data_IF_025487508530
#
_entry.id   IF_025487508530
#
_cell.length_a   1.000
_cell.length_b   1.000
_cell.length_c   1.000
_cell.angle_alpha   90.00
_cell.angle_beta   90.00
_cell.angle_gamma   90.00
#
_symmetry.space_group_name_H-M   'P 1'
#
loop_
_entity.id
_entity.type
_entity.pdbx_description
1 polymer ?
#
# COMPACT_ATOMS: atom_id res chain seq x y z
N UNK A 1 -4.18 -10.77 3.66
CA UNK A 1 -4.67 -10.44 2.29
C UNK A 1 -4.01 -9.46 1.85
N UNK A 2 -4.07 -9.58 0.23
CA UNK A 2 -3.67 -8.56 -0.77
C UNK A 2 -4.28 -8.29 -1.97
N UNK A 3 -5.26 -7.35 -1.48
CA UNK A 3 -5.68 -6.75 -3.08
C UNK A 3 -4.65 -6.30 -3.77
N UNK A 4 -4.17 -6.92 -5.07
CA UNK A 4 -3.68 -6.84 -6.00
C UNK A 4 -4.23 -6.65 -7.28
N UNK A 5 -6.00 -5.95 -7.39
CA UNK A 5 -6.17 -6.32 -8.56
C UNK A 5 -6.33 -4.38 -8.88
N UNK A 6 -7.37 -3.56 -9.75
CA UNK A 6 -7.50 -2.27 -10.18
C UNK A 6 -8.46 -2.13 -9.25
N UNK A 7 -9.35 -2.64 -8.26
CA UNK A 7 -10.51 -2.15 -7.80
C UNK A 7 -10.29 -1.67 -6.38
N UNK A 8 -10.59 -0.12 -6.10
CA UNK A 8 -10.17 1.19 -5.17
C UNK A 8 -9.72 2.17 -5.97
N UNK A 9 -9.03 2.00 -6.88
CA UNK A 9 -8.64 2.85 -7.84
C UNK A 9 -9.99 4.10 -8.22
N UNK A 10 -11.19 3.95 -8.35
CA UNK A 10 -12.01 4.97 -8.49
C UNK A 10 -13.06 4.85 -7.03
N UNK A 11 -12.64 4.75 -5.83
CA UNK A 11 -13.59 4.05 -4.34
C UNK A 11 -14.77 3.20 -4.80
N UNK A 12 -14.36 1.91 -5.31
CA UNK A 12 -14.83 1.00 -5.52
C UNK A 12 -14.99 0.36 -4.59
N UNK A 13 -16.51 -0.54 -4.04
CA UNK A 13 -15.67 -1.48 -3.09
C UNK A 13 -15.43 -2.42 -3.52
N UNK A 14 -14.70 -3.24 -1.95
CA UNK A 14 -13.40 -4.18 -1.37
C UNK A 14 -14.05 -5.29 -2.26
N UNK A 15 -13.24 -6.11 -2.87
CA UNK A 15 -13.16 -7.34 -4.06
C UNK A 15 -13.75 -8.37 -3.00
N UNK A 16 -13.75 -8.07 -1.83
CA UNK A 16 -14.06 -9.09 -1.01
C UNK A 16 -14.62 -9.39 0.52
N UNK A 17 -15.42 -9.72 1.18
CA UNK A 17 -15.92 -9.88 2.68
C UNK A 17 -15.06 -10.08 3.49
N UNK A 18 -14.83 -9.27 4.79
CA UNK A 18 -14.13 -9.25 5.87
C UNK A 18 -14.83 -10.21 6.99
N UNK A 19 -16.21 -10.45 6.91
CA UNK A 19 -16.57 -11.51 7.31
C UNK A 19 -15.54 -12.64 8.31
N UNK A 20 -15.47 -13.26 9.18
CA UNK A 20 -14.76 -14.38 9.77
C UNK A 20 -13.50 -13.73 9.90
N UNK A 21 -12.62 -13.16 9.11
CA UNK A 21 -11.47 -12.30 9.09
C UNK A 21 -11.16 -12.29 11.03
N UNK A 22 -9.71 -13.16 11.20
CA UNK A 22 -9.14 -12.88 12.57
C UNK A 22 -8.83 -11.41 13.06
N UNK A 23 -8.75 -10.59 13.70
CA UNK A 23 -7.91 -9.64 14.33
C UNK A 23 -6.17 -10.10 13.70
N UNK A 24 -5.70 -8.71 14.04
CA UNK A 24 -4.61 -8.94 13.61
C UNK A 24 -3.60 -9.45 12.04
N UNK A 25 -4.70 -9.61 11.20
CA UNK A 25 -4.67 -9.83 9.77
C UNK A 25 -3.89 -8.93 9.56
N UNK A 26 -3.07 -9.15 8.34
CA UNK A 26 -2.05 -8.66 7.76
C UNK A 26 -2.74 -8.58 5.94
N UNK A 27 -2.92 -7.28 5.95
CA UNK A 27 -3.79 -6.63 4.54
C UNK A 27 -3.04 -5.36 4.25
N UNK A 28 -3.15 -6.07 3.03
CA UNK A 28 -1.83 -5.03 1.87
C UNK A 28 -2.88 -4.51 1.33
N UNK A 29 -2.71 -3.40 0.12
CA UNK A 29 -3.50 -2.67 -0.57
C UNK A 29 -2.36 -1.90 -1.58
N UNK A 30 -2.28 -2.93 -2.65
CA UNK A 30 -1.70 -1.75 -3.64
C UNK A 30 -1.87 -0.70 -4.67
N UNK A 31 -3.31 -0.61 -4.25
CA UNK A 31 -3.60 0.78 -4.71
C UNK A 31 -2.99 1.56 -3.50
N UNK A 32 -2.80 2.85 -4.40
CA UNK A 32 -2.18 3.99 -3.46
C UNK A 32 -2.27 5.48 -3.46
N UNK A 33 -3.65 5.40 -4.86
CA UNK A 33 -4.38 6.09 -4.72
C UNK A 33 -5.56 6.19 -5.32
N UNK A 34 -6.66 6.23 -4.29
CA UNK A 34 -6.97 6.73 -3.22
C UNK A 34 -6.13 6.05 -1.86
N UNK A 35 -5.69 6.82 -0.98
CA UNK A 35 -4.75 5.74 0.17
C UNK A 35 -5.67 5.20 1.09
N UNK A 36 -6.75 5.67 1.08
CA UNK A 36 -7.47 4.69 2.11
C UNK A 36 -8.77 4.13 1.36
N UNK A 37 -8.82 3.20 0.67
CA UNK A 37 -9.91 2.48 -0.45
C UNK A 37 -10.89 1.33 0.56
N UNK A 38 -12.18 1.54 -0.02
CA UNK A 38 -12.99 0.96 0.68
C UNK A 38 -12.54 -0.41 1.63
N UNK A 39 -11.90 -1.38 1.10
CA UNK A 39 -10.86 -2.49 1.05
C UNK A 39 -10.21 -2.05 2.28
N UNK A 40 -9.07 -0.72 2.51
CA UNK A 40 -8.60 -0.87 3.79
C UNK A 40 -9.39 -0.14 5.11
N UNK A 41 -10.70 0.17 4.43
CA UNK A 41 -11.63 1.08 5.84
C UNK A 41 -12.34 -0.05 6.46
N UNK A 42 -12.87 -1.33 5.13
CA UNK A 42 -13.34 -2.44 6.17
C UNK A 42 -12.22 -3.46 6.78
N UNK A 43 -10.68 -3.97 6.41
CA UNK A 43 -10.00 -3.65 7.15
C UNK A 43 -9.29 -3.51 8.22
N UNK A 44 -9.55 -2.22 8.65
CA UNK A 44 -9.21 -1.56 9.79
C UNK A 44 -10.41 -1.69 11.04
N UNK A 45 -11.84 -1.89 10.31
CA UNK A 45 -12.70 -2.43 11.26
C UNK A 45 -12.66 -3.44 11.68
N UNK A 46 -11.53 -4.48 11.79
CA UNK A 46 -11.54 -5.64 11.96
C UNK A 46 -10.31 -5.66 12.71
N UNK A 47 -9.35 -4.79 12.82
CA UNK A 47 -8.12 -4.74 13.46
C UNK A 47 -7.11 -4.57 12.84
N UNK A 48 -7.45 -5.04 11.26
CA UNK A 48 -5.97 -6.00 10.82
C UNK A 48 -4.88 -4.74 11.02
N UNK A 49 -3.52 -5.69 10.45
CA UNK A 49 -2.81 -4.80 10.20
C UNK A 49 -2.55 -4.40 8.83
N UNK A 50 -1.81 -3.04 8.58
CA UNK A 50 -2.10 -2.17 7.34
C UNK A 50 -1.13 -2.03 6.44
N UNK A 51 -0.67 -2.58 5.19
CA UNK A 51 0.14 -1.80 4.77
C UNK A 51 -0.39 -0.95 3.49
N UNK A 52 0.08 -0.38 3.35
CA UNK A 52 -0.28 0.92 2.03
C UNK A 52 0.00 0.65 0.45
N UNK A 53 -0.30 1.02 -0.68
CA UNK A 53 0.42 0.62 -1.70
C UNK A 53 1.47 1.73 -1.61
N UNK A 54 1.50 2.34 -0.98
CA UNK A 54 3.00 3.34 -1.41
C UNK A 54 4.25 2.64 -0.90
N UNK A 55 3.68 1.86 -0.02
CA UNK A 55 5.59 0.99 0.59
C UNK A 55 5.66 0.07 -0.84
N UNK A 56 5.12 -0.58 -1.88
CA UNK A 56 4.91 -0.92 -2.53
C UNK A 56 5.78 -0.15 -4.23
N UNK A 57 5.40 1.53 -4.27
CA UNK A 57 5.47 1.74 -4.58
C UNK A 57 7.22 2.54 -4.84
N UNK A 58 7.34 2.92 -3.31
CA UNK A 58 8.76 2.59 -2.74
C UNK A 58 9.54 1.76 -3.10
N UNK A 59 9.15 0.90 -2.75
CA UNK A 59 10.13 -0.37 -2.69
C UNK A 59 11.07 -0.44 -4.07
N UNK A 60 9.99 -0.52 -4.89
CA UNK A 60 10.19 -1.08 -6.54
C UNK A 60 10.97 0.22 -7.22
N UNK A 61 10.78 1.15 -6.75
CA UNK A 61 11.45 2.33 -6.86
C UNK A 61 13.08 2.46 -6.68
N UNK A 62 13.37 2.29 -4.95
CA UNK A 62 14.49 1.98 -4.25
C UNK A 62 15.55 1.17 -5.15
N UNK A 63 14.56 -0.15 -5.19
CA UNK A 63 15.35 -1.35 -5.98
C UNK A 63 15.54 -1.12 -7.27
N UNK A 64 15.43 -0.69 -8.53
CA UNK A 64 15.04 0.17 -10.07
C UNK A 64 16.44 0.90 -9.69
N UNK A 65 16.52 2.21 -8.71
CA UNK A 65 17.38 2.79 -8.16
C UNK A 65 18.97 2.17 -8.39
N UNK A 66 18.79 1.23 -7.36
CA UNK A 66 20.26 0.42 -6.90
C UNK A 66 20.72 -0.53 -8.52
N UNK A 67 19.51 -0.85 -9.44
CA UNK A 67 19.79 -1.46 -10.31
C UNK A 67 20.83 -0.64 -11.73
N UNK A 68 20.45 0.69 -11.65
CA UNK A 68 20.67 1.38 -12.61
C UNK A 68 22.30 2.25 -12.02
N UNK A 69 21.86 2.45 -10.78
CA UNK A 69 23.09 3.67 -10.41
C UNK A 69 23.78 2.63 -9.90
N UNK A 70 24.10 1.59 -9.61
CA UNK A 70 24.85 0.45 -8.81
C UNK A 70 25.20 1.14 -7.31
N UNK A 71 24.38 2.29 -6.54
CA UNK A 71 24.84 3.01 -5.31
C UNK A 71 23.44 2.65 -4.81
N UNK A 72 23.71 2.78 -3.52
CA UNK A 72 22.41 2.70 -2.54
C UNK A 72 21.38 3.87 -2.55
N UNK A 73 20.12 3.44 -2.53
CA UNK A 73 19.48 4.45 -3.29
C UNK A 73 18.75 5.42 -1.68
N UNK A 74 18.68 6.51 -2.27
CA UNK A 74 18.23 7.68 -1.08
C UNK A 74 16.76 7.82 -0.84
N UNK A 75 16.52 6.29 0.13
CA UNK A 75 15.44 5.69 0.59
C UNK A 75 14.58 7.12 1.11
N UNK A 76 14.93 7.73 2.14
CA UNK A 76 13.93 8.71 2.96
C UNK A 76 13.85 10.41 1.96
N UNK A 77 15.36 10.21 0.94
CA UNK A 77 14.49 11.60 -0.27
C UNK A 77 13.42 10.81 -0.85
N UNK A 78 13.34 10.07 -1.11
CA UNK A 78 11.90 9.10 -2.21
C UNK A 78 11.32 8.93 -1.39
N UNK A 79 11.16 8.43 0.01
CA UNK A 79 9.77 8.42 0.94
C UNK A 79 8.86 10.20 1.13
N UNK A 80 9.82 10.96 0.73
CA UNK A 80 9.61 12.47 1.50
C UNK A 80 9.34 13.05 0.03
N UNK A 81 9.56 12.58 -1.20
CA UNK A 81 9.29 13.04 -2.45
C UNK A 81 7.36 12.60 -2.82
N UNK A 82 7.52 10.91 -2.38
CA UNK A 82 6.13 10.29 -2.64
C UNK A 82 5.35 11.17 -1.65
N UNK A 83 5.35 11.10 -0.46
CA UNK A 83 4.16 11.52 0.36
C UNK A 83 4.27 13.39 0.75
N UNK A 84 4.85 13.81 -0.05
CA UNK A 84 4.84 15.36 0.18
C UNK A 84 5.74 15.66 0.95
N UNK A 85 6.94 16.64 0.73
CA UNK A 85 7.81 17.35 1.83
C UNK A 85 6.92 18.60 2.22
N UNK A 86 6.79 18.27 3.28
CA UNK A 86 6.67 19.96 4.77
C UNK A 86 7.99 20.23 4.43
#
# INVERSE_FOLDING_TARGET
IINATSIGLKNEKSPISFEGMKEKTIVYDIVYAPMNTDFIKKAKEKNAEIIYGYEMLLGQATRAFEIWHKIEAPYNAMKKALLGGF
#
